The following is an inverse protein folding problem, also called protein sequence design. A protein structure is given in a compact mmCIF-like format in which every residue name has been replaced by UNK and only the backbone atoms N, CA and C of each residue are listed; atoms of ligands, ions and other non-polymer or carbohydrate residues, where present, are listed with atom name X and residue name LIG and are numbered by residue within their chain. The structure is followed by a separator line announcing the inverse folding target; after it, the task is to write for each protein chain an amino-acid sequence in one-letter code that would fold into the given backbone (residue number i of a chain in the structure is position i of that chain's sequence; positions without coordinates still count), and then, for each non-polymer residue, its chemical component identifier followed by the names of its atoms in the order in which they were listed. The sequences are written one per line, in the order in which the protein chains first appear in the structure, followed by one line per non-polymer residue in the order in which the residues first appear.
data_IF_162351665530
#
_entry.id   IF_162351665530
#
_cell.length_a   1.000
_cell.length_b   1.000
_cell.length_c   1.000
_cell.angle_alpha   90.00
_cell.angle_beta   90.00
_cell.angle_gamma   90.00
#
_symmetry.space_group_name_H-M   'P 1'
#
loop_
_entity.id
_entity.type
_entity.pdbx_description
1 polymer ?
#
# COMPACT_ATOMS: atom_id res chain seq x y z
N UNK A 1 -7.97 4.21 -16.89
CA UNK A 1 -8.49 3.74 -15.76
C UNK A 1 -8.87 1.81 -15.77
N UNK A 2 -7.87 1.39 -14.54
CA UNK A 2 -8.28 -0.16 -14.24
C UNK A 2 -8.86 -0.01 -12.94
N UNK A 3 -10.07 -1.09 -12.94
CA UNK A 3 -10.97 -0.90 -11.63
C UNK A 3 -10.80 -2.67 -11.43
N UNK A 4 -10.03 -3.23 -10.50
CA UNK A 4 -10.55 -4.70 -9.73
C UNK A 4 -11.17 -4.53 -8.72
N UNK A 5 -11.85 -5.45 -8.33
CA UNK A 5 -12.96 -5.96 -7.61
C UNK A 5 -12.80 -7.43 -7.20
N UNK A 6 -12.33 -7.60 -5.61
CA UNK A 6 -12.56 -8.92 -4.88
C UNK A 6 -13.29 -9.03 -4.04
N UNK A 7 -14.25 -9.70 -4.03
CA UNK A 7 -15.47 -10.23 -3.50
C UNK A 7 -15.61 -11.26 -2.64
N UNK A 8 -16.35 -11.43 -1.82
CA UNK A 8 -16.25 -13.14 -1.51
C UNK A 8 -15.30 -14.13 -1.96
N UNK A 9 -14.36 -13.91 -1.17
CA UNK A 9 -13.17 -15.09 -2.01
C UNK A 9 -13.13 -16.37 -0.89
N UNK A 10 -13.44 -17.81 -1.68
CA UNK A 10 -13.04 -18.80 -1.44
C UNK A 10 -12.03 -19.65 -1.29
N UNK A 11 -11.32 -19.40 -0.05
CA UNK A 11 -9.77 -20.62 0.05
C UNK A 11 -8.84 -19.78 -1.73
N UNK A 12 -8.65 -19.11 -2.47
CA UNK A 12 -8.16 -18.89 -3.24
C UNK A 12 -6.98 -17.94 -3.40
N UNK A 13 -5.96 -18.41 -3.41
CA UNK A 13 -5.03 -17.09 -3.72
C UNK A 13 -5.47 -16.36 -5.25
N UNK A 14 -5.25 -15.13 -4.63
CA UNK A 14 -5.55 -14.09 -5.71
C UNK A 14 -4.64 -13.41 -5.21
N UNK A 15 -4.52 -12.98 -7.12
CA UNK A 15 -3.15 -12.03 -7.69
C UNK A 15 -3.93 -11.23 -8.38
N UNK A 16 -3.61 -9.71 -8.28
CA UNK A 16 -3.87 -8.56 -8.99
C UNK A 16 -2.46 -8.02 -9.32
N UNK A 17 -2.19 -7.63 -10.65
CA UNK A 17 -1.21 -7.18 -11.49
C UNK A 17 -1.41 -6.33 -11.79
N UNK A 18 -0.34 -5.01 -11.69
CA UNK A 18 -0.13 -3.76 -12.31
C UNK A 18 0.97 -2.97 -12.89
N UNK A 19 2.06 -3.36 -13.41
CA UNK A 19 3.09 -3.14 -14.03
C UNK A 19 4.20 -4.36 -13.26
N UNK A 20 4.08 -5.45 -13.62
CA UNK A 20 4.44 -7.13 -12.81
C UNK A 20 5.55 -7.73 -14.08
N UNK A 21 6.62 -7.96 -13.23
CA UNK A 21 8.10 -8.12 -14.21
C UNK A 21 8.50 -7.20 -14.93
N UNK A 22 9.87 -7.96 -15.28
CA UNK A 22 10.49 -6.86 -15.99
C UNK A 22 10.12 -6.35 -17.39
N UNK A 23 10.22 -4.82 -17.48
CA UNK A 23 9.86 -4.08 -18.54
C UNK A 23 8.18 -3.46 -18.23
N UNK A 24 7.24 -4.17 -17.62
CA UNK A 24 5.94 -3.86 -17.92
C UNK A 24 6.09 -2.40 -17.08
N UNK A 25 5.34 -1.59 -17.82
CA UNK A 25 4.74 0.06 -17.31
C UNK A 25 3.68 -0.02 -17.40
N UNK A 26 3.62 0.64 -16.25
CA UNK A 26 1.89 1.64 -16.51
C UNK A 26 1.92 2.91 -16.16
N UNK A 27 1.34 3.44 -16.57
CA UNK A 27 1.65 5.19 -16.94
C UNK A 27 0.23 5.73 -17.66
N UNK A 28 0.12 7.17 -16.37
CA UNK A 28 -1.02 8.12 -16.85
C UNK A 28 -2.40 7.09 -16.38
N UNK A 29 -2.34 6.31 -15.63
CA UNK A 29 -3.52 5.38 -15.16
C UNK A 29 -3.49 5.54 -14.06
N UNK A 30 -5.22 5.90 -13.70
CA UNK A 30 -5.93 5.18 -12.59
C UNK A 30 -6.22 4.09 -12.41
N UNK A 31 -5.39 3.31 -11.30
CA UNK A 31 -5.77 2.36 -10.89
C UNK A 31 -6.46 2.28 -9.74
N UNK A 32 -7.62 0.86 -9.43
CA UNK A 32 -8.40 0.83 -8.67
C UNK A 32 -8.80 -0.89 -7.78
N UNK A 33 -8.42 -1.08 -6.34
CA UNK A 33 -7.78 -2.52 -6.24
C UNK A 33 -9.16 -2.23 -5.23
N UNK A 34 -9.99 -2.79 -5.11
CA UNK A 34 -10.63 -2.89 -3.89
C UNK A 34 -10.95 -4.71 -2.99
N UNK A 35 -11.10 -5.21 -2.35
CA UNK A 35 -11.30 -6.33 -1.82
C UNK A 35 -11.63 -6.01 -0.25
N UNK A 36 -12.98 -7.26 -0.67
CA UNK A 36 -13.92 -7.15 0.62
C UNK A 36 -14.62 -8.04 0.90
N UNK A 37 -14.62 -8.63 2.21
CA UNK A 37 -15.15 -10.13 2.89
C UNK A 37 -14.39 -11.00 2.47
N UNK A 38 -12.71 -11.47 2.23
CA UNK A 38 -12.02 -11.90 1.87
C UNK A 38 -11.44 -12.35 2.96
N UNK A 39 -11.84 -13.64 3.27
CA UNK A 39 -10.73 -14.12 4.81
C UNK A 39 -10.48 -15.53 4.38
N UNK A 40 -10.68 -16.11 3.25
CA UNK A 40 -9.89 -17.48 3.13
C UNK A 40 -9.07 -17.31 2.02
N UNK A 41 -7.80 -17.46 2.01
CA UNK A 41 -6.69 -17.43 1.23
C UNK A 41 -5.99 -15.80 1.49
N UNK A 42 -4.51 -16.27 0.66
CA UNK A 42 -3.41 -14.81 1.05
C UNK A 42 -4.28 -14.21 -0.40
N UNK A 43 -4.18 -12.85 -0.17
CA UNK A 43 -4.41 -11.79 -1.39
C UNK A 43 -3.20 -10.59 -1.54
N UNK A 44 -3.03 -11.02 -3.30
CA UNK A 44 -1.60 -9.83 -3.09
C UNK A 44 -2.15 -8.91 -4.54
N UNK A 45 -1.90 -7.54 -4.24
CA UNK A 45 -1.79 -6.69 -5.41
C UNK A 45 -0.52 -6.12 -5.34
N UNK A 46 -0.03 -6.11 -6.78
CA UNK A 46 1.52 -6.19 -7.05
C UNK A 46 1.37 -4.84 -7.84
N UNK A 47 2.23 -3.76 -7.59
CA UNK A 47 2.21 -2.62 -8.52
C UNK A 47 3.76 -2.16 -8.88
N UNK A 48 4.06 -1.91 -9.73
CA UNK A 48 5.72 -1.57 -10.11
C UNK A 48 6.34 -2.62 -9.73
N UNK A 49 5.98 -3.99 -9.58
CA UNK A 49 6.73 -4.62 -8.92
C UNK A 49 7.66 -5.68 -9.73
N UNK A 50 8.63 -6.65 -9.56
CA UNK A 50 10.17 -6.39 -10.03
C UNK A 50 10.55 -6.57 -11.69
N UNK A 51 10.93 -5.27 -11.43
CA UNK A 51 11.98 -4.45 -12.11
C UNK A 51 11.05 -3.64 -13.00
N UNK A 52 9.51 -3.47 -13.14
CA UNK A 52 8.43 -2.71 -13.45
C UNK A 52 8.50 -1.33 -13.04
N UNK A 53 7.84 -0.32 -14.12
CA UNK A 53 7.57 1.05 -13.89
C UNK A 53 6.20 1.20 -13.43
N UNK A 54 6.02 2.07 -12.53
CA UNK A 54 4.75 3.28 -12.45
C UNK A 54 5.11 4.45 -12.71
N UNK A 55 4.22 5.40 -13.43
CA UNK A 55 4.73 6.54 -13.42
C UNK A 55 3.53 7.34 -14.04
N UNK A 56 3.58 8.49 -13.36
CA UNK A 56 2.19 9.63 -13.56
C UNK A 56 0.45 8.86 -13.09
N UNK A 57 0.62 8.47 -12.20
CA UNK A 57 -0.60 7.63 -11.87
C UNK A 57 -1.32 7.70 -10.98
N UNK A 58 -2.52 7.09 -10.50
CA UNK A 58 -3.36 7.06 -8.91
C UNK A 58 -3.70 5.52 -8.91
N UNK A 59 -2.73 5.43 -7.60
CA UNK A 59 -3.12 3.82 -7.04
C UNK A 59 -3.56 3.80 -6.14
N UNK A 60 -5.28 3.42 -6.09
CA UNK A 60 -5.87 3.67 -5.22
C UNK A 60 -6.31 1.80 -4.29
N UNK A 61 -5.75 1.75 -3.53
CA UNK A 61 -6.39 -0.16 -2.79
C UNK A 61 -7.14 0.46 -1.23
N UNK A 62 -8.27 -0.48 -1.59
CA UNK A 62 -9.10 -0.50 -0.36
C UNK A 62 -9.71 -1.53 -0.03
N UNK A 63 -8.91 -1.78 1.16
CA UNK A 63 -9.29 -3.17 2.07
C UNK A 63 -10.59 -3.07 3.39
N UNK A 64 -11.50 -4.40 3.28
CA UNK A 64 -12.07 -3.84 3.94
C UNK A 64 -13.08 -5.51 4.48
N UNK A 65 -13.45 -5.80 5.62
CA UNK A 65 -13.53 -6.86 6.21
C UNK A 65 -12.85 -8.31 5.60
N UNK A 66 -11.66 -7.91 5.57
CA UNK A 66 -10.93 -9.07 4.52
C UNK A 66 -9.58 -9.54 5.41
N UNK A 67 -8.82 -10.59 5.46
CA UNK A 67 -7.75 -11.01 5.94
C UNK A 67 -6.45 -11.00 5.39
N UNK A 68 -5.24 -11.45 5.49
CA UNK A 68 -4.29 -11.75 4.63
C UNK A 68 -4.16 -10.98 3.05
N UNK A 69 -4.19 -9.72 3.36
CA UNK A 69 -3.85 -9.32 2.09
C UNK A 69 -3.02 -8.00 2.12
N UNK A 70 -1.94 -8.42 0.93
CA UNK A 70 -1.06 -8.04 1.09
C UNK A 70 -1.03 -6.82 0.06
N UNK A 71 -0.12 -5.51 -0.32
CA UNK A 71 -0.09 -4.98 -0.83
C UNK A 71 1.14 -4.63 -1.61
N UNK A 72 1.90 -4.52 -2.00
CA UNK A 72 3.47 -4.48 -2.75
C UNK A 72 3.07 -3.31 -3.43
N UNK A 73 4.15 -2.51 -3.61
CA UNK A 73 4.57 -1.31 -4.36
C UNK A 73 5.83 -1.02 -4.62
N UNK A 74 6.21 -0.92 -5.89
CA UNK A 74 7.60 -0.96 -6.39
C UNK A 74 8.60 -1.89 -5.64
N UNK A 75 8.04 -3.22 -5.14
CA UNK A 75 9.04 -3.95 -4.74
C UNK A 75 9.98 -5.00 -5.84
N UNK A 76 11.08 -5.23 -5.45
CA UNK A 76 12.02 -6.44 -6.19
C UNK A 76 12.02 -5.34 -7.35
N UNK A 77 13.51 -4.12 -7.10
CA UNK A 77 13.70 -3.43 -8.44
C UNK A 77 12.55 -2.89 -8.98
N UNK A 78 11.34 -3.04 -8.42
CA UNK A 78 10.82 -1.95 -9.06
C UNK A 78 10.40 -0.88 -8.84
N UNK A 79 9.93 0.50 -9.48
CA UNK A 79 9.96 1.78 -9.29
C UNK A 79 8.71 2.22 -9.44
N UNK A 80 7.94 3.34 -8.53
CA UNK A 80 6.85 4.25 -8.63
C UNK A 80 7.41 5.70 -8.78
N UNK A 81 7.14 6.61 -10.04
CA UNK A 81 7.56 7.87 -9.61
C UNK A 81 6.24 8.51 -10.07
N UNK A 82 6.09 10.00 -9.65
CA UNK A 82 5.27 10.72 -9.77
C UNK A 82 3.84 10.75 -9.64
N UNK A 83 3.80 10.07 -8.56
CA UNK A 83 2.34 9.32 -8.32
C UNK A 83 1.36 9.70 -7.04
N UNK A 84 0.28 9.25 -7.28
CA UNK A 84 -0.65 9.16 -5.86
C UNK A 84 -0.94 7.58 -5.65
N UNK A 85 -0.14 7.38 -4.46
CA UNK A 85 -0.17 6.18 -3.71
C UNK A 85 -1.43 6.18 -2.60
N UNK A 86 -3.00 5.83 -2.50
CA UNK A 86 -3.37 5.45 -1.19
C UNK A 86 -3.97 4.17 -1.20
N UNK A 87 -3.45 3.83 -0.03
CA UNK A 87 -3.80 2.43 0.69
C UNK A 87 -5.14 2.60 1.86
N UNK A 88 -6.28 2.31 1.98
CA UNK A 88 -7.15 2.12 2.65
C UNK A 88 -7.69 0.55 3.53
N UNK A 89 -7.10 0.52 5.05
CA UNK A 89 -7.63 -0.36 5.44
C UNK A 89 -8.66 -0.11 6.56
N UNK A 90 -9.76 -0.93 6.69
CA UNK A 90 -10.82 -1.00 7.30
C UNK A 90 -11.05 -2.50 7.87
N UNK A 91 -11.41 -2.42 9.22
CA UNK A 91 -12.33 -3.67 9.91
C UNK A 91 -11.29 -4.57 9.71
N UNK A 92 -10.10 -4.83 9.19
CA UNK A 92 -9.36 -6.02 8.60
C UNK A 92 -8.48 -6.59 9.55
N UNK A 93 -7.86 -7.83 9.45
CA UNK A 93 -6.45 -8.68 9.92
C UNK A 93 -5.75 -8.89 9.35
N UNK A 94 -4.43 -9.34 9.79
CA UNK A 94 -3.21 -9.63 8.73
C UNK A 94 -2.61 -9.13 7.56
N UNK A 95 -2.76 -7.81 7.61
CA UNK A 95 -2.47 -6.92 6.65
C UNK A 95 -1.22 -6.72 5.88
N UNK A 96 -0.65 -6.78 5.00
CA UNK A 96 0.68 -5.86 4.65
C UNK A 96 0.98 -4.82 3.47
N UNK A 97 1.45 -3.63 4.33
CA UNK A 97 1.29 -2.77 2.91
C UNK A 97 3.07 -2.36 2.90
N UNK A 98 3.51 -2.87 2.14
CA UNK A 98 5.03 -2.59 1.38
C UNK A 98 5.65 -1.66 0.16
N UNK A 99 5.94 -0.90 0.21
CA UNK A 99 6.38 0.69 -0.48
C UNK A 99 8.14 0.69 -0.36
N UNK A 100 7.93 0.75 -1.39
CA UNK A 100 9.61 0.54 -1.87
C UNK A 100 9.83 1.30 -3.15
N UNK A 101 11.02 1.84 -3.25
CA UNK A 101 11.79 2.77 -4.43
C UNK A 101 10.79 3.89 -4.77
N UNK A 102 10.16 4.78 -4.19
CA UNK A 102 9.23 5.66 -4.92
C UNK A 102 9.75 6.85 -4.71
N UNK A 103 9.37 7.49 -6.04
CA UNK A 103 9.89 9.07 -6.04
C UNK A 103 8.92 10.01 -6.75
N UNK A 104 9.34 11.03 -6.30
CA UNK A 104 8.47 12.20 -6.55
C UNK A 104 6.80 11.96 -6.16
N UNK A 105 6.52 11.39 -5.11
CA UNK A 105 4.97 10.54 -4.89
C UNK A 105 4.51 11.63 -3.58
N UNK A 106 3.05 11.45 -3.61
CA UNK A 106 2.14 11.65 -2.77
C UNK A 106 1.92 10.09 -2.17
N UNK A 107 2.16 9.95 -1.17
CA UNK A 107 1.43 8.62 -0.37
C UNK A 107 0.45 8.81 0.54
N UNK A 108 -0.32 8.07 0.87
CA UNK A 108 -1.45 8.33 1.94
C UNK A 108 -1.80 6.66 1.93
N UNK A 109 -1.59 6.15 3.50
CA UNK A 109 -1.87 5.46 3.85
C UNK A 109 -2.90 5.35 5.30
N UNK A 110 -4.02 4.78 5.02
CA UNK A 110 -4.63 5.05 6.29
C UNK A 110 -5.41 3.25 7.01
N UNK A 111 -5.26 3.29 8.21
CA UNK A 111 -5.29 1.65 8.54
C UNK A 111 -6.78 2.11 9.91
N UNK A 112 -7.96 1.90 10.06
CA UNK A 112 -8.92 1.88 10.80
C UNK A 112 -9.61 0.69 11.08
N UNK A 113 -9.69 0.33 12.47
CA UNK A 113 -10.27 -0.43 13.37
C UNK A 113 -10.03 -1.91 13.07
N UNK A 114 -8.27 -2.00 13.27
CA UNK A 114 -8.09 -3.63 12.17
C UNK A 114 -6.86 -3.78 12.79
N UNK A 115 -6.77 -5.09 12.93
CA UNK A 115 -5.58 -6.08 13.31
C UNK A 115 -4.66 -6.40 12.71
N UNK A 116 -3.26 -6.76 14.01
CA UNK A 116 -2.43 -7.32 13.22
C UNK A 116 -1.86 -6.46 11.81
N UNK A 117 -1.92 -5.37 11.45
CA UNK A 117 -1.60 -4.64 10.12
C UNK A 117 0.07 -4.30 10.31
N UNK A 118 0.66 -4.12 9.27
CA UNK A 118 2.04 -3.72 8.93
C UNK A 118 1.76 -2.88 8.14
N UNK A 119 2.74 -1.75 7.94
CA UNK A 119 3.15 -1.14 6.85
C UNK A 119 4.77 -0.99 7.34
N UNK A 120 5.29 -0.80 5.90
CA UNK A 120 6.91 -1.01 5.54
C UNK A 120 7.14 -0.10 3.91
N UNK A 121 7.86 1.01 4.59
CA UNK A 121 8.26 2.05 3.49
C UNK A 121 9.70 2.11 3.79
N UNK A 122 10.08 2.48 2.47
CA UNK A 122 11.93 2.09 2.08
C UNK A 122 12.27 2.86 1.27
N UNK A 123 13.68 3.60 0.83
CA UNK A 123 13.99 3.91 -0.51
C UNK A 123 12.87 5.42 -1.08
N UNK A 124 12.58 5.69 -0.47
CA UNK A 124 11.39 6.91 -0.72
C UNK A 124 12.28 8.06 -0.39
N UNK A 125 12.47 8.74 -2.16
CA UNK A 125 12.63 10.24 -2.36
C UNK A 125 12.02 11.10 -2.71
N UNK A 126 11.85 12.48 -2.73
CA UNK A 126 11.02 13.66 -3.52
C UNK A 126 9.41 13.29 -2.73
N UNK A 127 8.92 12.23 -1.61
CA UNK A 127 8.00 11.72 -2.03
C UNK A 127 7.39 12.77 -0.56
N UNK A 128 5.90 13.14 -0.65
CA UNK A 128 5.41 13.76 0.46
C UNK A 128 3.99 12.72 1.13
N UNK A 129 4.35 12.28 2.66
CA UNK A 129 3.93 10.97 2.84
C UNK A 129 2.94 11.42 4.16
N UNK A 130 1.83 10.32 3.93
CA UNK A 130 0.54 10.46 5.15
C UNK A 130 0.34 9.12 5.53
N UNK A 131 0.32 8.93 7.23
CA UNK A 131 0.27 7.53 7.47
C UNK A 131 -0.54 7.88 8.67
N UNK A 132 -2.40 6.88 8.77
CA UNK A 132 -3.12 7.08 9.90
C UNK A 132 -3.13 5.99 10.43
N UNK A 133 -3.70 5.74 11.53
CA UNK A 133 -4.05 4.14 11.92
C UNK A 133 -4.46 4.76 13.46
N UNK A 134 -5.99 4.15 13.24
CA UNK A 134 -6.51 4.64 14.36
C UNK A 134 -7.71 3.40 14.79
N UNK A 135 -7.82 2.80 16.38
CA UNK A 135 -8.33 1.66 16.88
C UNK A 135 -7.73 0.80 16.03
N UNK A 136 -6.67 0.18 16.14
CA UNK A 136 -6.15 -0.78 15.62
C UNK A 136 -5.21 -1.87 16.33
N UNK A 137 -5.46 -2.99 16.79
CA UNK A 137 -4.33 -3.60 17.55
C UNK A 137 -3.27 -4.58 16.78
N UNK A 138 -2.33 -4.89 17.34
CA UNK A 138 -0.90 -5.05 17.11
C UNK A 138 -0.10 -4.48 15.94
N UNK A 139 -0.39 -3.13 15.40
CA UNK A 139 0.21 -2.40 14.77
C UNK A 139 1.79 -2.11 14.32
N UNK A 140 1.73 -2.19 13.18
CA UNK A 140 3.72 -2.69 13.01
C UNK A 140 3.89 -1.12 11.99
N UNK A 141 4.93 -0.20 12.13
CA UNK A 141 5.26 0.32 11.04
C UNK A 141 6.63 0.26 10.80
N UNK A 142 7.39 0.52 9.73
CA UNK A 142 8.93 1.01 9.46
C UNK A 142 9.18 1.94 8.31
N UNK A 143 9.44 3.19 8.65
CA UNK A 143 9.56 4.10 7.48
C UNK A 143 11.27 4.68 7.34
N UNK A 144 11.77 4.35 6.74
CA UNK A 144 13.66 4.13 6.51
C UNK A 144 14.10 4.90 5.44
N UNK A 145 15.17 5.18 4.81
CA UNK A 145 15.93 5.79 3.90
C UNK A 145 15.14 6.86 2.91
N UNK A 146 15.02 8.19 3.87
CA UNK A 146 14.23 8.61 3.47
C UNK A 146 14.76 9.88 2.99
N UNK A 147 15.04 10.81 1.70
CA UNK A 147 15.97 11.34 1.08
C UNK A 147 14.94 12.77 0.16
N UNK A 148 14.52 14.01 0.94
CA UNK A 148 14.06 15.10 0.29
C UNK A 148 12.67 14.57 0.64
N UNK A 149 11.85 14.12 1.37
CA UNK A 149 10.60 13.39 1.62
C UNK A 149 10.26 13.88 3.30
N UNK A 150 9.11 14.25 2.47
CA UNK A 150 8.35 15.05 3.87
C UNK A 150 7.06 14.01 4.04
N UNK A 151 7.01 13.10 5.07
CA UNK A 151 5.83 12.42 5.72
C UNK A 151 5.57 12.78 7.22
N UNK A 152 3.61 11.99 7.24
CA UNK A 152 3.50 12.80 8.70
C UNK A 152 2.34 11.26 8.90
N UNK A 153 2.59 10.85 9.92
CA UNK A 153 1.96 9.72 11.21
C UNK A 153 1.51 10.05 11.81
N UNK A 154 0.56 9.36 11.79
CA UNK A 154 -0.83 9.51 13.44
C UNK A 154 -0.92 8.21 13.90
N UNK A 155 -1.10 7.50 15.11
CA UNK A 155 -1.54 6.22 15.16
C UNK A 155 -1.77 6.08 16.56
N UNK A 156 -3.25 5.83 16.87
CA UNK A 156 -3.75 5.50 18.30
C UNK A 156 -4.74 4.30 18.39
N UNK A 157 -3.81 3.09 18.40
CA UNK A 157 -3.23 2.64 19.02
C UNK A 157 -2.40 0.81 18.34
N UNK A 158 -1.30 0.79 18.45
CA UNK A 158 -0.58 0.78 19.29
C UNK A 158 0.88 2.08 18.94
N UNK A 159 0.71 3.02 19.75
CA UNK A 159 0.12 4.57 19.83
C UNK A 159 0.53 5.63 19.46
N UNK A 160 1.17 5.66 17.69
CA UNK A 160 2.27 6.81 17.76
C UNK A 160 1.54 7.61 17.35
N UNK A 161 1.32 8.97 18.24
CA UNK A 161 0.27 10.44 17.84
C UNK A 161 0.68 11.66 17.01
N UNK A 162 2.08 11.09 16.71
CA UNK A 162 2.63 12.39 15.76
C UNK A 162 4.07 11.72 15.23
N UNK A 163 4.06 11.42 13.92
CA UNK A 163 5.58 11.41 13.31
C UNK A 163 6.16 11.90 12.38
N UNK A 164 6.36 12.66 12.32
CA UNK A 164 6.68 14.24 11.13
C UNK A 164 7.97 13.75 10.60
N UNK A 165 8.42 13.35 9.28
CA UNK A 165 9.55 14.15 8.49
C UNK A 165 9.40 14.97 7.70
N UNK A 166 10.32 15.81 7.59
CA UNK A 166 10.06 16.88 5.70
C UNK A 166 11.75 17.25 5.63
#
# INVERSE_FOLDING_TARGET
MVNNAVVKCNDADIQIYQGYQTDGIVQNSMVNNAVVKCNDGPIEIHQGYSGSIVQNSILNNAITNSSNVSINQAHNNGQISDSYLTNKVYDSESNYISQYNIFNSLICNSTLFSDNTTINQTNLSGVNGCLIAIGCHSYTKTIDNLVDTNFFNLVIGNHEVINWHW
#
